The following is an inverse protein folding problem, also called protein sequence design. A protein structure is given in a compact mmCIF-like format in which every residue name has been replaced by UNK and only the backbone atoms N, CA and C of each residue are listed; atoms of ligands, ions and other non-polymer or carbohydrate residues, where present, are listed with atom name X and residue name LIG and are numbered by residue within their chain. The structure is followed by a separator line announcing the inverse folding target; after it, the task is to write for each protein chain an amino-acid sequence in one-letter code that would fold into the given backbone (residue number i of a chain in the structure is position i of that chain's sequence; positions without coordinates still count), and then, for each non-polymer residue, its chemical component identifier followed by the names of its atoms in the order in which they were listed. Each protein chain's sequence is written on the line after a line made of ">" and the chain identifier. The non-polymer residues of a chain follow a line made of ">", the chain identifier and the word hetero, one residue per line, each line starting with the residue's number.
data_IF_008618484391
#
_entry.id   IF_008618484391
#
_cell.length_a   1.000
_cell.length_b   1.000
_cell.length_c   1.000
_cell.angle_alpha   90.00
_cell.angle_beta   90.00
_cell.angle_gamma   90.00
#
_symmetry.space_group_name_H-M   'P 1'
#
loop_
_entity.id
_entity.type
_entity.pdbx_description
1 polymer ?
#
# COMPACT_ATOMS: atom_id res chain seq x y z
N UNK A 1 2.01 -5.08 -5.12
CA UNK A 1 2.79 -5.86 -4.21
C UNK A 1 1.36 -6.68 -3.54
N UNK A 2 0.99 -7.89 -3.91
CA UNK A 2 0.15 -8.40 -3.33
C UNK A 2 -0.24 -8.32 -1.93
N UNK A 3 1.00 -8.86 -1.06
CA UNK A 3 1.05 -9.10 0.23
C UNK A 3 0.80 -8.22 1.06
N UNK A 4 0.35 -6.74 0.61
CA UNK A 4 0.10 -5.47 1.82
C UNK A 4 -1.15 -5.46 2.25
N UNK A 5 -2.43 -5.73 1.49
CA UNK A 5 -3.62 -6.12 1.93
C UNK A 5 -4.06 -6.67 2.91
N UNK A 6 -3.11 -8.12 3.02
CA UNK A 6 -2.74 -9.27 3.92
C UNK A 6 -1.98 -8.29 5.53
N UNK A 7 -1.10 -7.78 5.32
CA UNK A 7 -0.21 -7.69 6.30
C UNK A 7 -1.30 -6.39 6.99
N UNK A 8 -1.64 -5.30 6.17
CA UNK A 8 -3.12 -4.28 6.68
C UNK A 8 -4.21 -5.09 7.76
N UNK A 9 -4.64 -6.05 7.38
CA UNK A 9 -5.47 -7.19 7.91
C UNK A 9 -4.96 -7.77 9.15
N UNK A 10 -3.91 -8.09 8.87
CA UNK A 10 -2.99 -8.54 9.97
C UNK A 10 -2.83 -7.53 11.33
N UNK A 11 -2.32 -6.69 10.93
CA UNK A 11 -1.81 -5.43 11.94
C UNK A 11 -3.25 -4.98 12.48
N UNK A 12 -4.29 -4.77 12.00
CA UNK A 12 -5.81 -4.01 12.66
C UNK A 12 -6.40 -5.59 13.65
N UNK A 13 -5.88 -6.69 12.93
CA UNK A 13 -6.29 -7.58 14.03
C UNK A 13 -5.76 -8.09 15.49
N UNK A 14 -4.10 -7.65 15.67
CA UNK A 14 -3.56 -8.06 16.36
C UNK A 14 -2.50 -7.06 16.78
N UNK A 15 -2.20 -6.03 16.21
CA UNK A 15 -1.91 -4.96 16.63
C UNK A 15 -1.99 -4.51 18.31
N UNK A 16 -3.18 -4.93 18.91
CA UNK A 16 -3.55 -4.60 20.50
C UNK A 16 -2.87 -5.74 21.02
N UNK A 17 -2.49 -6.92 20.82
CA UNK A 17 -2.32 -8.69 20.94
C UNK A 17 -0.48 -8.43 21.01
N UNK A 18 -0.39 -7.50 20.95
CA UNK A 18 1.48 -7.77 20.93
C UNK A 18 1.97 -8.14 19.37
N UNK A 19 1.27 -8.03 18.58
CA UNK A 19 1.66 -8.37 17.16
C UNK A 19 2.83 -6.69 16.58
N UNK A 20 3.67 -7.02 16.17
CA UNK A 20 4.50 -5.82 15.28
C UNK A 20 4.50 -6.15 13.68
N UNK A 21 4.63 -5.66 13.33
CA UNK A 21 4.73 -5.75 11.36
C UNK A 21 6.04 -5.31 11.16
N UNK A 22 7.32 -4.92 10.55
CA UNK A 22 8.13 -4.77 10.46
C UNK A 22 8.87 -4.93 9.21
N UNK A 23 8.01 -3.65 8.03
CA UNK A 23 8.59 -3.72 6.46
C UNK A 23 10.31 -3.82 6.66
N UNK A 24 10.94 -4.87 6.53
CA UNK A 24 12.79 -4.61 6.05
C UNK A 24 12.16 -4.56 4.68
N UNK A 25 12.80 -3.32 3.63
CA UNK A 25 12.68 -3.28 2.53
C UNK A 25 14.59 -3.17 2.22
N UNK A 26 14.55 -4.75 1.61
CA UNK A 26 15.66 -5.20 0.76
C UNK A 26 15.67 -4.68 -0.18
N UNK A 27 16.42 -3.99 -0.61
CA UNK A 27 16.39 -3.17 -2.32
C UNK A 27 17.17 -4.17 -3.62
N UNK A 28 16.02 -3.98 -4.58
CA UNK A 28 16.48 -5.16 -5.40
C UNK A 28 16.78 -4.31 -6.88
N UNK A 29 16.65 -2.65 -6.75
CA UNK A 29 17.12 -2.23 -7.74
C UNK A 29 17.70 -0.96 -7.49
N UNK A 30 18.98 -0.03 -7.21
CA UNK A 30 19.60 1.21 -7.06
C UNK A 30 18.87 2.18 -6.84
N UNK A 31 17.74 2.47 -7.65
CA UNK A 31 16.65 3.58 -6.81
C UNK A 31 16.32 3.16 -5.96
N UNK A 32 15.92 1.76 -5.57
CA UNK A 32 15.37 1.71 -4.09
C UNK A 32 15.99 1.74 -3.00
N UNK A 33 17.57 1.97 -3.23
CA UNK A 33 18.10 2.06 -1.48
C UNK A 33 18.11 3.64 -1.38
N UNK A 34 17.10 4.45 -2.06
CA UNK A 34 16.92 6.33 -1.87
C UNK A 34 16.38 6.38 -0.32
N UNK A 35 16.32 6.63 0.97
CA UNK A 35 15.49 6.83 1.22
C UNK A 35 14.09 7.88 1.09
N UNK A 36 14.76 8.92 0.44
CA UNK A 36 12.63 9.43 0.27
C UNK A 36 12.01 8.66 -1.11
N UNK A 37 12.83 7.58 -1.88
CA UNK A 37 12.24 7.02 -2.78
C UNK A 37 11.24 6.10 -2.38
N UNK A 38 11.91 5.60 -0.95
CA UNK A 38 11.37 4.44 -0.24
C UNK A 38 10.51 5.20 0.22
N UNK A 39 10.19 6.28 1.25
CA UNK A 39 9.60 7.26 2.00
C UNK A 39 8.02 7.83 0.93
N UNK A 40 8.52 7.90 -0.44
CA UNK A 40 7.28 7.73 -1.26
C UNK A 40 6.88 6.84 -1.53
N UNK A 41 6.82 5.36 -1.83
CA UNK A 41 6.47 4.57 -1.91
C UNK A 41 5.62 3.83 -0.65
N UNK A 42 5.96 4.23 1.16
CA UNK A 42 5.48 3.93 1.78
C UNK A 42 4.07 4.56 2.12
N UNK A 43 4.09 6.12 1.38
CA UNK A 43 2.95 6.87 1.11
C UNK A 43 1.94 6.61 -0.13
N UNK A 44 2.67 5.79 -1.27
CA UNK A 44 1.78 5.60 -2.28
C UNK A 44 1.15 4.22 -2.01
N UNK A 45 1.87 3.15 -1.22
CA UNK A 45 0.61 1.91 -0.48
C UNK A 45 0.34 1.90 0.62
N UNK A 46 0.40 2.66 1.35
CA UNK A 46 -0.42 3.43 2.74
C UNK A 46 0.13 2.26 3.64
N UNK A 47 1.38 2.19 4.04
CA UNK A 47 2.03 1.44 4.66
C UNK A 47 2.17 1.95 5.96
N UNK A 48 1.52 1.52 7.00
CA UNK A 48 1.56 1.86 8.14
C UNK A 48 2.48 1.66 9.41
N UNK A 49 2.58 0.14 9.33
CA UNK A 49 4.17 -0.54 9.81
C UNK A 49 5.39 0.54 10.03
N UNK A 50 6.53 -0.09 11.10
CA UNK A 50 7.61 0.51 10.75
C UNK A 50 8.25 -0.52 9.81
N UNK A 51 9.09 1.18 9.19
CA UNK A 51 9.82 -0.14 7.64
C UNK A 51 11.08 0.45 8.07
N UNK A 52 12.29 -0.32 7.90
CA UNK A 52 13.77 -0.01 8.30
C UNK A 52 14.15 -0.24 6.17
N UNK A 53 14.91 0.71 6.00
CA UNK A 53 16.07 0.54 5.04
C UNK A 53 16.70 -0.28 5.48
N UNK A 54 16.97 -1.64 4.94
CA UNK A 54 18.09 -1.88 4.32
C UNK A 54 18.91 -2.12 3.08
N UNK A 55 19.72 -1.19 2.89
CA UNK A 55 19.98 -0.63 1.50
C UNK A 55 20.89 -2.11 0.71
N UNK A 56 21.86 -2.21 1.57
CA UNK A 56 22.42 -3.58 1.18
C UNK A 56 22.29 -5.33 1.49
N UNK A 57 20.84 -5.11 1.66
CA UNK A 57 20.26 -6.52 2.31
C UNK A 57 21.04 -7.19 3.34
N UNK A 58 21.44 -6.67 4.49
CA UNK A 58 22.53 -7.71 4.73
C UNK A 58 21.19 -8.44 5.72
N UNK A 59 20.65 -8.22 6.31
CA UNK A 59 19.86 -9.55 7.14
C UNK A 59 19.12 -10.18 6.11
N UNK A 60 18.69 -9.83 5.19
CA UNK A 60 18.31 -10.53 3.94
C UNK A 60 19.44 -11.82 3.43
N UNK A 61 20.85 -11.03 3.59
CA UNK A 61 21.38 -12.15 3.42
C UNK A 61 21.78 -13.26 4.64
N UNK A 62 22.00 -12.28 5.31
CA UNK A 62 22.28 -13.72 6.94
C UNK A 62 21.05 -14.66 6.67
N UNK A 63 20.17 -13.62 6.55
CA UNK A 63 18.85 -15.27 7.04
C UNK A 63 18.50 -16.02 5.31
N UNK A 64 19.55 -15.89 4.64
CA UNK A 64 19.56 -16.95 3.14
C UNK A 64 18.34 -16.60 2.57
N UNK A 65 17.62 -15.42 2.55
CA UNK A 65 16.48 -14.87 1.98
C UNK A 65 16.57 -14.88 0.41
N UNK A 66 15.62 -16.01 -0.42
CA UNK A 66 15.81 -16.05 -1.89
C UNK A 66 14.72 -15.37 -3.01
N UNK A 67 13.19 -14.88 -2.20
CA UNK A 67 12.53 -14.71 -2.81
C UNK A 67 11.72 -13.65 -2.39
N UNK A 68 10.90 -12.35 -3.07
CA UNK A 68 10.15 -11.28 -2.63
C UNK A 68 8.84 -11.89 -2.89
N UNK A 69 7.65 -11.65 -1.49
CA UNK A 69 7.96 -11.22 -0.50
C UNK A 69 8.25 -12.66 0.41
N UNK A 70 9.65 -12.61 1.32
CA UNK A 70 9.42 -13.56 2.19
C UNK A 70 9.08 -13.04 4.00
N UNK A 71 7.84 -13.52 4.58
CA UNK A 71 7.77 -13.15 5.55
C UNK A 71 8.75 -14.44 6.95
N UNK A 72 9.11 -13.65 8.14
CA UNK A 72 9.69 -14.78 9.13
C UNK A 72 8.70 -13.64 9.97
N UNK A 73 8.02 -14.90 11.29
CA UNK A 73 7.94 -14.83 12.07
C UNK A 73 8.70 -14.91 13.07
N UNK A 74 8.72 -14.63 14.65
CA UNK A 74 9.63 -14.02 15.81
C UNK A 74 9.03 -14.57 16.79
N UNK A 75 9.34 -15.30 17.27
CA UNK A 75 8.92 -15.24 19.15
C UNK A 75 9.95 -13.71 19.79
N UNK A 76 9.07 -13.52 20.88
CA UNK A 76 9.35 -12.46 22.45
C UNK A 76 10.30 -12.32 22.09
N UNK A 77 11.76 -13.22 22.02
CA UNK A 77 12.75 -13.73 22.56
C UNK A 77 13.98 -13.66 20.66
N UNK A 78 13.18 -13.11 20.34
CA UNK A 78 13.55 -12.90 18.74
C UNK A 78 14.04 -14.03 18.24
N UNK A 79 13.78 -15.86 18.45
CA UNK A 79 13.52 -16.84 17.93
C UNK A 79 12.99 -17.16 16.53
N UNK A 80 13.36 -17.28 15.74
CA UNK A 80 12.70 -18.01 14.32
C UNK A 80 11.53 -18.96 14.62
N UNK A 81 10.19 -18.09 14.12
CA UNK A 81 8.89 -19.43 14.19
C UNK A 81 8.91 -20.75 12.77
N UNK A 82 8.48 -19.01 12.08
CA UNK A 82 8.57 -19.77 10.75
C UNK A 82 8.58 -18.91 9.51
N UNK A 83 9.11 -18.83 8.50
CA UNK A 83 9.20 -19.02 7.42
C UNK A 83 8.34 -18.56 6.35
N UNK A 84 7.60 -17.60 5.64
CA UNK A 84 6.66 -17.48 4.15
C UNK A 84 7.73 -17.07 3.30
N UNK A 85 7.42 -17.88 2.16
CA UNK A 85 8.15 -17.90 0.99
C UNK A 85 6.81 -17.29 -0.10
N UNK A 86 6.89 -16.14 -0.74
CA UNK A 86 6.28 -15.62 -1.83
C UNK A 86 4.86 -14.90 -1.46
N UNK A 87 3.91 -14.64 -2.33
CA UNK A 87 2.54 -14.20 -2.73
C UNK A 87 1.62 -15.31 -2.42
N UNK A 88 0.67 -15.00 -1.09
CA UNK A 88 -0.96 -15.74 -1.41
C UNK A 88 -1.09 -16.74 0.14
N UNK A 89 0.07 -16.09 0.67
CA UNK A 89 0.22 -17.17 2.28
C UNK A 89 -1.05 -16.99 3.21
N UNK A 90 -2.05 -16.40 2.89
CA UNK A 90 -3.02 -15.04 3.80
C UNK A 90 -3.17 -16.33 5.50
N UNK A 91 -4.05 -17.43 4.49
CA UNK A 91 -4.61 -18.13 5.72
C UNK A 91 -3.81 -19.06 6.58
N UNK A 92 -2.38 -19.27 6.36
CA UNK A 92 -1.35 -19.48 7.05
C UNK A 92 -0.27 -18.40 8.15
N UNK A 93 -0.43 -17.25 7.09
CA UNK A 93 0.30 -16.31 7.94
C UNK A 93 -0.81 -15.75 8.76
N UNK A 94 -2.00 -16.01 9.10
CA UNK A 94 -3.22 -16.04 10.28
C UNK A 94 -3.18 -16.67 11.10
N UNK A 95 -2.97 -17.87 10.75
CA UNK A 95 -2.76 -19.28 11.44
C UNK A 95 -1.95 -19.51 12.33
N UNK A 96 -0.26 -19.12 12.06
CA UNK A 96 0.89 -19.19 12.25
C UNK A 96 1.26 -18.08 13.42
N UNK A 97 0.46 -16.77 12.97
CA UNK A 97 0.49 -15.77 14.13
C UNK A 97 -0.57 -15.88 15.39
N UNK A 98 -1.57 -16.18 14.63
CA UNK A 98 -2.67 -16.91 16.00
C UNK A 98 -2.77 -17.94 17.26
N UNK A 99 -1.18 -18.84 16.80
CA UNK A 99 -1.27 -20.27 17.34
C UNK A 99 0.19 -19.62 18.10
N UNK A 100 1.00 -18.71 17.68
CA UNK A 100 2.53 -18.12 17.77
C UNK A 100 1.95 -17.16 19.37
N UNK A 101 1.29 -16.19 18.96
CA UNK A 101 0.08 -15.22 19.81
C UNK A 101 -0.61 -16.02 21.24
N UNK A 102 -1.62 -16.80 20.95
CA UNK A 102 -1.91 -17.52 22.24
C UNK A 102 -1.22 -18.52 22.70
N UNK A 103 0.25 -19.25 22.09
CA UNK A 103 1.07 -19.87 23.07
C UNK A 103 1.89 -18.91 24.13
N UNK A 104 2.34 -17.99 23.40
CA UNK A 104 3.26 -17.03 24.27
C UNK A 104 2.21 -16.10 25.19
N UNK A 105 0.98 -15.83 25.20
CA UNK A 105 0.51 -15.26 25.71
C UNK A 105 -0.08 -15.63 27.50
N UNK A 106 0.27 -17.51 26.77
CA UNK A 106 -0.60 -18.38 27.84
C UNK A 106 0.51 -18.98 28.88
N UNK A 107 1.81 -18.15 28.40
CA UNK A 107 3.23 -18.30 29.01
C UNK A 107 3.68 -16.85 29.80
N UNK A 108 2.90 -15.96 29.18
CA UNK A 108 3.06 -14.65 29.84
C UNK A 108 4.30 -14.19 29.47
N UNK A 109 4.81 -14.16 28.33
CA UNK A 109 5.55 -13.65 27.15
C UNK A 109 5.78 -12.37 26.87
N UNK A 110 4.45 -12.28 26.32
CA UNK A 110 4.38 -11.26 25.40
C UNK A 110 3.79 -9.93 26.44
N UNK A 111 4.29 -8.77 25.96
CA UNK A 111 4.25 -7.72 26.85
C UNK A 111 3.01 -7.04 26.28
N UNK A 112 2.24 -6.50 27.41
CA UNK A 112 1.11 -5.61 26.65
C UNK A 112 1.42 -4.03 26.16
N UNK A 113 2.60 -3.45 25.93
CA UNK A 113 3.23 -2.06 25.87
C UNK A 113 2.67 -2.10 24.15
N UNK A 114 2.16 -1.01 23.95
CA UNK A 114 2.40 -0.46 22.73
C UNK A 114 3.58 0.30 21.89
N UNK A 115 3.85 -0.07 21.47
CA UNK A 115 5.16 0.41 20.64
C UNK A 115 4.48 1.79 19.84
N UNK A 116 4.79 3.14 19.96
CA UNK A 116 4.29 4.25 19.72
C UNK A 116 4.74 4.48 18.19
N UNK A 117 3.93 4.74 17.45
CA UNK A 117 4.00 4.74 16.18
C UNK A 117 3.69 6.65 15.70
N UNK A 118 4.66 7.07 14.78
CA UNK A 118 4.56 7.93 14.17
C UNK A 118 4.41 8.14 12.62
N UNK A 119 2.90 8.41 11.77
CA UNK A 119 2.86 7.85 10.50
C UNK A 119 4.02 9.29 9.73
N UNK A 120 4.48 9.11 8.69
CA UNK A 120 5.10 10.14 8.21
C UNK A 120 4.10 11.10 7.33
N UNK A 121 2.97 10.92 7.00
CA UNK A 121 1.40 10.48 6.26
C UNK A 121 1.33 11.88 6.84
N UNK A 122 1.26 11.66 8.10
CA UNK A 122 0.35 12.67 9.18
C UNK A 122 1.33 14.08 8.94
N UNK A 123 2.35 14.29 8.46
CA UNK A 123 2.97 15.57 8.24
C UNK A 123 3.12 16.01 7.50
N UNK A 124 2.60 15.45 6.43
CA UNK A 124 2.28 16.50 4.89
C UNK A 124 1.33 17.09 4.73
N UNK A 125 1.15 18.40 4.15
CA UNK A 125 0.25 19.10 3.54
C UNK A 125 -0.39 18.70 3.12
N UNK A 126 -1.51 19.02 2.86
CA UNK A 126 -2.81 18.97 1.76
C UNK A 126 -2.06 19.11 0.43
N UNK A 127 -2.21 18.37 -0.59
CA UNK A 127 -1.76 18.50 -2.27
C UNK A 127 -3.17 18.31 -3.01
N UNK A 128 -3.16 19.44 -4.26
CA UNK A 128 -4.06 19.34 -5.02
C UNK A 128 -3.90 17.81 -5.88
N UNK A 129 -2.96 17.58 -6.18
CA UNK A 129 -2.43 16.07 -6.85
C UNK A 129 -1.62 14.98 -5.28
N UNK A 130 -1.59 13.92 -5.72
CA UNK A 130 -1.18 13.19 -4.78
C UNK A 130 -0.93 11.63 -5.50
N UNK A 131 0.35 11.36 -6.09
CA UNK A 131 0.99 10.49 -6.63
C UNK A 131 0.10 10.01 -7.97
N UNK A 132 -0.17 11.09 -9.00
CA UNK A 132 -0.76 10.90 -9.68
C UNK A 132 0.14 9.30 -10.70
N UNK A 133 -0.35 8.58 -11.17
CA UNK A 133 0.05 7.67 -11.78
C UNK A 133 -0.12 7.81 -13.89
N UNK A 134 -1.15 8.40 -14.27
CA UNK A 134 -1.07 8.44 -15.55
C UNK A 134 -1.95 9.71 -16.03
N UNK A 135 -1.74 10.17 -17.01
CA UNK A 135 -2.09 11.12 -17.82
C UNK A 135 -2.48 10.78 -19.16
N UNK A 136 -4.08 11.14 -19.84
CA UNK A 136 -4.21 10.83 -21.22
C UNK A 136 -4.55 12.33 -21.41
N UNK A 137 -4.32 13.27 -22.71
CA UNK A 137 -5.10 13.84 -23.54
C UNK A 137 -6.26 13.54 -23.99
N UNK A 138 -6.87 14.43 -24.47
CA UNK A 138 -8.53 13.96 -25.66
C UNK A 138 -8.26 14.22 -27.07
N UNK A 139 -8.57 13.89 -27.69
CA UNK A 139 -8.08 13.63 -29.36
C UNK A 139 -8.29 15.50 -29.94
N UNK A 140 -8.78 16.59 -29.49
CA UNK A 140 -8.53 17.64 -30.12
C UNK A 140 -7.49 18.19 -28.62
N UNK A 141 -6.92 17.88 -28.29
CA UNK A 141 -5.94 18.35 -27.13
C UNK A 141 -6.39 19.85 -26.52
N UNK A 142 -7.78 19.59 -25.70
CA UNK A 142 -8.12 20.78 -25.04
C UNK A 142 -8.50 20.00 -23.22
N UNK A 143 -8.29 19.26 -23.03
CA UNK A 143 -8.87 18.48 -21.80
C UNK A 143 -7.79 17.26 -21.85
N UNK A 144 -7.28 17.43 -20.56
CA UNK A 144 -6.32 16.25 -19.52
C UNK A 144 -7.28 15.31 -18.85
N UNK A 145 -6.71 14.04 -18.80
CA UNK A 145 -7.78 13.13 -17.83
C UNK A 145 -6.55 12.65 -17.00
N UNK A 146 -6.68 13.00 -15.59
CA UNK A 146 -5.56 12.62 -14.77
C UNK A 146 -5.65 11.43 -13.77
N UNK A 147 -4.99 10.27 -13.19
CA UNK A 147 -5.63 9.37 -12.70
C UNK A 147 -4.64 10.04 -11.56
N UNK A 148 -5.23 10.60 -10.38
CA UNK A 148 -4.97 11.07 -9.41
C UNK A 148 -4.86 10.16 -8.00
N UNK A 149 -4.16 8.92 -8.35
CA UNK A 149 -4.22 7.76 -7.39
C UNK A 149 -4.20 7.70 -6.67
N UNK A 150 -3.09 8.50 -5.90
CA UNK A 150 -3.16 8.42 -4.22
C UNK A 150 -4.37 9.27 -3.45
N UNK A 151 -5.18 10.12 -4.08
CA UNK A 151 -6.44 9.96 -3.85
C UNK A 151 -7.44 9.89 -4.21
N UNK A 152 -7.95 8.28 -4.71
CA UNK A 152 -8.61 7.40 -5.39
C UNK A 152 -9.93 8.09 -5.85
N UNK A 153 -9.30 8.75 -7.16
CA UNK A 153 -10.24 9.61 -8.30
C UNK A 153 -9.26 9.85 -9.52
N UNK A 154 -10.54 10.50 -10.33
CA UNK A 154 -9.92 10.54 -11.46
C UNK A 154 -9.94 12.64 -11.55
N UNK A 155 -9.05 13.11 -12.14
CA UNK A 155 -9.75 14.41 -12.68
C UNK A 155 -9.79 14.77 -14.14
N UNK A 156 -10.56 15.40 -14.50
CA UNK A 156 -10.62 16.00 -15.62
C UNK A 156 -10.40 17.52 -15.79
N UNK A 157 -9.96 17.99 -16.62
CA UNK A 157 -8.80 19.29 -16.17
C UNK A 157 -8.79 19.84 -17.91
N UNK A 158 -9.03 21.35 -18.09
CA UNK A 158 -8.66 21.91 -19.47
C UNK A 158 -7.46 22.01 -19.61
N UNK A 159 -7.37 22.33 -20.94
CA UNK A 159 -5.65 22.81 -21.13
C UNK A 159 -4.97 23.93 -20.55
N UNK A 160 -5.73 24.88 -19.86
CA UNK A 160 -5.16 25.75 -18.85
C UNK A 160 -5.22 25.63 -17.66
N UNK A 161 -5.91 24.44 -17.34
CA UNK A 161 -5.36 24.14 -15.74
C UNK A 161 -6.90 24.03 -14.90
N UNK A 162 -7.77 24.49 -15.70
CA UNK A 162 -9.27 24.74 -14.82
C UNK A 162 -9.36 22.48 -14.73
N UNK A 163 -9.68 22.65 -13.56
CA UNK A 163 -10.94 21.16 -12.67
C UNK A 163 -11.95 21.27 -13.35
N UNK A 164 -12.41 20.85 -14.63
CA UNK A 164 -13.86 20.50 -15.09
C UNK A 164 -15.02 19.06 -14.05
N UNK A 165 -14.02 18.33 -14.07
CA UNK A 165 -14.52 17.25 -13.04
C UNK A 165 -13.91 16.33 -12.24
N UNK A 166 -14.27 16.44 -11.02
CA UNK A 166 -13.58 15.42 -9.85
C UNK A 166 -14.62 14.40 -9.94
N UNK A 167 -14.42 12.97 -10.35
CA UNK A 167 -14.62 11.66 -10.07
C UNK A 167 -14.15 10.72 -8.89
N UNK A 168 -14.83 10.49 -8.12
CA UNK A 168 -14.01 10.01 -6.83
C UNK A 168 -13.67 10.92 -6.02
N UNK A 169 -13.06 10.14 -4.91
CA UNK A 169 -12.16 10.96 -3.89
C UNK A 169 -12.52 10.46 -2.81
N UNK A 170 -13.99 9.55 -2.33
CA UNK A 170 -14.56 9.40 -1.20
C UNK A 170 -13.67 8.84 0.24
N UNK A 171 -12.61 7.94 -0.75
CA UNK A 171 -11.82 7.18 -0.34
C UNK A 171 -11.49 6.28 -1.26
N UNK A 172 -10.79 4.84 -0.73
CA UNK A 172 -10.40 3.71 -1.70
C UNK A 172 -11.60 2.83 -1.36
N UNK A 173 -12.11 2.28 -2.50
CA UNK A 173 -13.28 1.07 -2.94
C UNK A 173 -13.57 0.85 -4.21
N UNK A 174 -14.84 0.33 -4.09
CA UNK A 174 -15.38 -0.27 -5.36
C UNK A 174 -17.29 0.41 -5.06
N UNK A 175 -17.57 1.17 -5.91
CA UNK A 175 -18.51 1.64 -6.44
C UNK A 175 -19.06 2.46 -7.39
N UNK A 176 -20.30 2.09 -8.02
CA UNK A 176 -20.87 2.74 -9.20
C UNK A 176 -21.48 3.72 -8.91
N UNK A 177 -21.92 4.66 -9.54
CA UNK A 177 -22.77 6.13 -9.40
C UNK A 177 -22.53 7.03 -9.82
N UNK A 178 -23.30 8.29 -9.64
CA UNK A 178 -22.45 9.84 -10.04
C UNK A 178 -21.26 10.23 -9.77
N UNK A 179 -20.77 11.40 -10.18
CA UNK A 179 -19.38 11.34 -9.84
C UNK A 179 -18.81 11.57 -8.26
N UNK A 180 -19.87 12.68 -7.59
CA UNK A 180 -19.08 12.07 -5.87
C UNK A 180 -19.22 10.98 -5.32
N UNK A 181 -20.29 9.78 -5.96
CA UNK A 181 -20.73 8.96 -5.16
C UNK A 181 -19.72 7.61 -5.78
N UNK A 182 -19.39 7.44 -7.30
CA UNK A 182 -18.28 6.05 -7.05
C UNK A 182 -17.02 6.36 -6.30
N UNK A 183 -16.53 5.24 -6.45
CA UNK A 183 -15.17 4.77 -5.44
C UNK A 183 -14.69 4.04 -6.12
N UNK A 184 -12.99 4.21 -6.47
CA UNK A 184 -11.86 4.01 -7.22
C UNK A 184 -10.93 3.26 -6.08
N UNK A 185 -10.34 2.76 -6.59
CA UNK A 185 -9.09 2.28 -6.10
C UNK A 185 -7.74 2.16 -6.27
N UNK A 186 -7.06 3.31 -5.92
CA UNK A 186 -5.24 3.64 -6.80
C UNK A 186 -5.68 3.23 -8.52
N UNK A 187 -6.53 4.41 -9.29
CA UNK A 187 -6.53 4.08 -10.48
C UNK A 187 -5.27 4.68 -11.04
N UNK A 188 -4.96 3.91 -11.99
CA UNK A 188 -3.72 4.30 -13.39
C UNK A 188 -4.09 4.39 -14.52
N UNK A 189 -3.52 3.21 -15.86
CA UNK A 189 -4.41 3.60 -16.81
C UNK A 189 -5.55 4.37 -16.97
N UNK A 190 -5.33 5.30 -18.35
CA UNK A 190 -6.65 6.21 -18.72
C UNK A 190 -6.63 6.14 -20.07
N UNK A 191 -7.55 6.29 -20.59
CA UNK A 191 -7.39 6.48 -21.93
C UNK A 191 -9.12 7.30 -22.44
N UNK A 192 -8.85 8.06 -22.87
CA UNK A 192 -10.36 9.17 -23.03
C UNK A 192 -10.45 9.29 -24.91
N UNK A 193 -11.80 8.41 -24.94
CA UNK A 193 -12.14 9.03 -26.55
C UNK A 193 -13.35 9.48 -26.80
N UNK A 194 -13.45 10.73 -27.28
CA UNK A 194 -14.29 11.49 -27.18
C UNK A 194 -15.28 11.98 -26.01
N UNK A 195 -16.35 11.63 -25.63
CA UNK A 195 -16.82 12.08 -24.13
C UNK A 195 -16.73 10.63 -23.40
N UNK A 196 -16.11 9.87 -23.52
CA UNK A 196 -15.83 7.99 -22.66
C UNK A 196 -14.58 8.08 -22.10
N UNK A 197 -14.15 8.11 -21.24
CA UNK A 197 -13.25 7.79 -20.42
C UNK A 197 -12.98 6.10 -19.44
N UNK A 198 -11.98 5.48 -19.99
CA UNK A 198 -11.71 3.99 -19.85
C UNK A 198 -11.20 4.28 -18.44
N UNK A 199 -10.86 3.66 -17.21
CA UNK A 199 -9.99 3.54 -16.30
C UNK A 199 -9.59 2.46 -15.45
N UNK A 200 -8.68 2.09 -15.49
CA UNK A 200 -7.81 1.01 -15.40
C UNK A 200 -7.86 0.88 -13.43
N UNK A 201 -8.79 0.15 -13.11
CA UNK A 201 -8.95 0.42 -11.90
C UNK A 201 -8.23 -0.59 -10.58
N UNK A 202 -6.77 -0.31 -10.64
CA UNK A 202 -5.90 -1.62 -10.63
C UNK A 202 -5.85 -2.29 -9.64
N UNK A 203 -6.04 -1.77 -8.06
CA UNK A 203 -6.31 -2.37 -6.91
C UNK A 203 -7.41 -2.80 -6.20
N UNK A 204 -8.74 -2.50 -7.67
CA UNK A 204 -10.13 -3.06 -7.59
C UNK A 204 -9.89 -4.72 -8.51
N UNK A 205 -9.02 -4.53 -9.43
CA UNK A 205 -8.62 -5.54 -10.80
C UNK A 205 -10.20 -4.80 -11.47
N UNK A 206 -10.16 -3.91 -11.75
CA UNK A 206 -11.48 -3.66 -12.41
C UNK A 206 -10.92 -2.57 -14.06
N UNK A 207 -11.47 -2.92 -14.66
CA UNK A 207 -12.11 -1.86 -15.84
C UNK A 207 -13.23 -1.04 -15.96
N UNK A 208 -13.15 0.48 -15.77
CA UNK A 208 -14.11 1.09 -15.44
C UNK A 208 -14.48 2.42 -16.58
N UNK A 209 -15.80 2.95 -16.61
CA UNK A 209 -16.19 3.46 -17.61
C UNK A 209 -16.89 4.54 -17.17
#
# INVERSE_FOLDING_TARGET
>A
MHILPDLHALEQRYSADGLIVIGVHSAKFPNERVLDNIRSAVLRYNINHPVVNDPDASLWQELQVSCWPTLVLLGPQGNLLFSLVGEGHKEDLFLFTSVALKFYKERHEIKAARIPLRLYKDSLPPSPLRFPGKVAVDPFGERLVISDTGHHRILVVSKDGRILHTVGGGGSGWKDGGFSECLFNSPQGVAIQEKTIYVADTENHLIRK
#
